data_IF_175679009712
#
_entry.id   IF_175679009712
#
_cell.length_a   1.000
_cell.length_b   1.000
_cell.length_c   1.000
_cell.angle_alpha   90.00
_cell.angle_beta   90.00
_cell.angle_gamma   90.00
#
_symmetry.space_group_name_H-M   'P 1'
#
loop_
_entity.id
_entity.type
_entity.pdbx_description
1 polymer ?
#
# COMPACT_ATOMS: atom_id res chain seq x y z
N UNK A 1 7.54 14.55 -8.19
CA UNK A 1 8.38 13.53 -8.21
C UNK A 1 7.62 12.07 -7.33
N UNK A 2 7.10 11.64 -8.43
CA UNK A 2 6.07 10.02 -7.78
C UNK A 2 6.95 8.88 -7.29
N UNK A 3 6.53 8.71 -6.06
CA UNK A 3 7.62 7.75 -5.14
C UNK A 3 7.11 6.74 -5.65
N UNK A 4 7.68 6.44 -6.91
CA UNK A 4 8.23 5.05 -7.54
C UNK A 4 9.65 5.89 -7.99
N UNK A 5 10.29 6.39 -7.11
CA UNK A 5 11.71 6.02 -6.99
C UNK A 5 12.29 5.27 -6.29
N UNK A 6 12.23 3.97 -7.34
CA UNK A 6 14.00 3.93 -7.07
C UNK A 6 14.39 2.84 -8.40
N UNK A 7 13.59 2.69 -9.40
CA UNK A 7 14.32 2.13 -10.45
C UNK A 7 13.99 2.92 -11.96
N UNK A 8 13.04 3.52 -12.42
CA UNK A 8 12.37 3.44 -13.81
C UNK A 8 11.07 4.56 -13.79
N UNK A 9 11.76 5.90 -15.59
CA UNK A 9 11.76 6.68 -15.38
C UNK A 9 10.16 6.84 -16.44
N UNK A 10 9.13 8.48 -16.28
CA UNK A 10 7.88 8.17 -17.12
C UNK A 10 7.47 7.14 -18.13
N UNK A 11 8.34 6.65 -19.00
CA UNK A 11 8.13 5.45 -19.70
C UNK A 11 7.82 4.21 -19.42
N UNK A 12 9.06 3.81 -18.54
CA UNK A 12 9.11 2.83 -17.66
C UNK A 12 7.61 2.50 -16.82
N UNK A 13 7.09 3.61 -16.23
CA UNK A 13 5.58 3.48 -15.11
C UNK A 13 4.79 3.12 -16.20
N UNK A 14 4.25 3.96 -17.78
CA UNK A 14 4.12 3.35 -18.53
C UNK A 14 3.93 2.20 -18.37
N UNK A 15 5.16 1.54 -19.06
CA UNK A 15 5.25 -0.03 -19.75
C UNK A 15 5.10 -1.02 -18.05
N UNK A 16 5.61 -0.75 -17.13
CA UNK A 16 5.00 -1.48 -16.26
C UNK A 16 3.03 -1.65 -15.82
N UNK A 17 2.63 -0.39 -15.94
CA UNK A 17 1.31 -0.26 -16.12
C UNK A 17 0.23 -0.96 -17.26
N UNK A 18 0.66 -0.37 -18.60
CA UNK A 18 0.54 -1.27 -19.90
C UNK A 18 0.86 -3.11 -19.32
N UNK A 19 2.04 -3.58 -18.84
CA UNK A 19 2.37 -4.86 -19.01
C UNK A 19 1.39 -5.57 -18.23
N UNK A 20 1.26 -4.96 -17.00
CA UNK A 20 0.39 -5.83 -15.75
C UNK A 20 -1.01 -5.40 -15.44
N UNK A 21 -1.61 -4.08 -15.87
CA UNK A 21 -2.59 -3.87 -15.96
C UNK A 21 -3.79 -3.70 -16.69
N UNK A 22 -5.06 -3.75 -16.85
CA UNK A 22 -5.96 -3.72 -17.96
C UNK A 22 -6.16 -2.20 -18.07
N UNK A 23 -7.06 -1.77 -18.84
CA UNK A 23 -7.67 -0.39 -19.35
C UNK A 23 -8.10 -0.11 -18.24
N UNK A 24 -9.17 -0.21 -17.70
CA UNK A 24 -9.67 -0.45 -16.61
C UNK A 24 -9.21 -0.15 -15.37
N UNK A 25 -8.07 -1.05 -14.80
CA UNK A 25 -7.65 -1.18 -13.71
C UNK A 25 -6.39 0.00 -13.84
N UNK A 26 -6.05 0.10 -15.01
CA UNK A 26 -4.89 1.83 -15.20
C UNK A 26 -5.61 3.07 -14.66
N UNK A 27 -6.82 2.83 -14.51
CA UNK A 27 -7.64 4.39 -14.50
C UNK A 27 -7.62 4.64 -13.23
N UNK A 28 -8.33 3.30 -12.24
CA UNK A 28 -8.01 3.23 -10.95
C UNK A 28 -6.50 3.67 -10.75
N UNK A 29 -5.63 2.56 -10.78
CA UNK A 29 -3.77 3.10 -10.51
C UNK A 29 -3.80 4.23 -10.80
N UNK A 30 -4.24 5.02 -11.90
CA UNK A 30 -4.14 6.75 -12.02
C UNK A 30 -4.52 7.45 -11.33
N UNK A 31 -5.67 7.14 -10.50
CA UNK A 31 -6.82 8.02 -9.55
C UNK A 31 -5.90 7.97 -8.22
N UNK A 32 -4.84 6.61 -7.74
CA UNK A 32 -4.40 6.32 -6.40
C UNK A 32 -3.67 7.71 -6.21
N UNK A 33 -3.81 8.29 -4.55
CA UNK A 33 -3.08 9.29 -4.10
C UNK A 33 -1.20 9.12 -4.27
N UNK A 34 -1.42 10.58 -4.86
CA UNK A 34 0.56 10.79 -5.29
C UNK A 34 0.41 11.71 -4.65
N UNK A 35 1.82 11.56 -3.78
CA UNK A 35 3.03 12.83 -3.32
C UNK A 35 3.01 14.24 -4.10
N UNK A 36 2.95 13.99 -5.71
CA UNK A 36 2.95 15.43 -6.31
C UNK A 36 1.78 16.62 -6.18
N UNK A 37 0.38 15.66 -5.81
CA UNK A 37 -0.49 16.87 -5.22
C UNK A 37 -0.78 16.99 -3.98
N UNK A 38 -1.53 18.43 -3.69
CA UNK A 38 -1.76 18.36 -2.30
C UNK A 38 -2.97 17.43 -1.94
N UNK A 39 -3.47 16.32 -2.35
CA UNK A 39 -4.16 15.63 -1.70
C UNK A 39 -4.01 14.70 -0.35
N UNK A 40 -5.43 15.11 0.13
CA UNK A 40 -5.32 14.59 2.00
C UNK A 40 -5.53 13.31 2.06
N UNK A 41 -5.79 12.31 0.78
CA UNK A 41 -5.29 11.01 1.22
C UNK A 41 -4.24 10.52 1.18
N UNK A 42 -3.16 11.90 0.48
CA UNK A 42 -1.67 11.48 0.79
C UNK A 42 -1.27 11.80 2.04
N UNK A 43 -1.97 13.06 2.49
CA UNK A 43 -1.44 13.21 3.60
C UNK A 43 -2.15 12.03 5.02
N UNK A 44 -3.19 11.69 4.74
CA UNK A 44 -3.30 10.33 5.48
C UNK A 44 -2.94 9.27 5.44
N UNK A 45 -2.71 8.81 4.07
CA UNK A 45 -1.59 8.00 4.03
C UNK A 45 -0.18 7.86 4.33
N UNK A 46 0.32 9.09 4.44
CA UNK A 46 1.64 9.50 5.31
C UNK A 46 1.58 8.86 7.09
N UNK A 47 0.75 9.88 7.14
CA UNK A 47 0.59 9.37 8.68
C UNK A 47 -0.16 8.25 8.94
N UNK A 48 -0.57 7.38 8.28
CA UNK A 48 -0.37 5.66 8.75
C UNK A 48 0.26 5.16 8.80
N UNK A 49 1.47 5.67 7.64
CA UNK A 49 2.75 4.90 7.33
C UNK A 49 3.76 5.45 8.71
N UNK A 50 3.31 6.64 8.54
CA UNK A 50 4.59 6.70 10.18
C UNK A 50 4.08 6.25 11.09
N UNK A 51 3.10 6.11 11.40
CA UNK A 51 2.26 5.58 12.93
C UNK A 51 3.06 4.08 12.85
N UNK A 52 2.60 3.66 11.33
CA UNK A 52 3.16 2.14 11.61
C UNK A 52 4.63 1.87 11.98
N UNK A 53 5.26 2.39 10.89
CA UNK A 53 7.10 2.64 11.59
C UNK A 53 8.04 2.66 13.04
N UNK A 54 6.69 3.78 13.07
CA UNK A 54 7.27 4.12 14.61
C UNK A 54 6.98 3.02 15.90
N UNK A 55 6.04 2.12 15.21
CA UNK A 55 5.43 0.85 15.86
C UNK A 55 6.04 -0.31 15.45
N UNK A 56 6.81 -0.51 14.23
CA UNK A 56 6.85 -1.72 13.60
C UNK A 56 7.60 -2.86 14.55
N UNK A 57 7.97 -2.72 15.86
CA UNK A 57 8.02 -3.98 16.72
C UNK A 57 7.31 -4.19 17.64
N UNK A 58 6.08 -3.70 17.95
CA UNK A 58 4.75 -3.99 18.72
C UNK A 58 4.44 -5.24 17.54
N UNK A 59 3.75 -5.88 19.08
CA UNK A 59 3.00 -7.29 18.17
C UNK A 59 1.90 -7.00 17.21
N UNK A 60 1.42 -7.73 16.33
CA UNK A 60 0.52 -7.33 15.24
C UNK A 60 -0.75 -7.39 15.79
N UNK A 61 -1.37 -8.30 16.92
CA UNK A 61 -2.03 -8.69 17.59
C UNK A 61 -2.27 -7.30 18.88
N UNK A 62 -1.78 -6.42 18.74
CA UNK A 62 -2.00 -5.18 19.78
C UNK A 62 -3.20 -4.50 19.51
N UNK A 63 -3.91 -4.09 20.55
CA UNK A 63 -5.11 -2.86 20.31
C UNK A 63 -4.40 -1.73 19.40
N UNK A 64 -3.53 -1.17 19.53
CA UNK A 64 -2.75 -0.09 18.64
C UNK A 64 -2.85 -0.45 16.99
N UNK A 65 -2.09 -1.53 17.27
CA UNK A 65 -1.83 -2.13 15.67
C UNK A 65 -2.75 -2.69 14.93
N UNK A 66 -3.97 -2.89 15.64
CA UNK A 66 -5.45 -3.92 15.41
C UNK A 66 -5.52 -2.40 14.65
N UNK A 67 -6.20 -1.67 15.38
CA UNK A 67 -6.72 0.27 14.93
C UNK A 67 -5.97 0.81 13.31
N UNK A 68 -4.48 0.35 13.69
CA UNK A 68 -3.62 1.01 12.13
C UNK A 68 -4.48 -0.34 11.31
N UNK A 69 -4.31 -1.33 11.75
CA UNK A 69 -4.59 -2.55 10.38
C UNK A 69 -5.99 -2.13 9.66
N UNK A 70 -7.26 -2.03 10.70
CA UNK A 70 -8.64 -1.27 10.29
C UNK A 70 -8.53 0.01 8.76
N UNK A 71 -7.65 0.56 9.72
CA UNK A 71 -7.30 2.25 8.52
C UNK A 71 -6.42 1.44 7.20
N UNK A 72 -5.55 0.83 7.29
CA UNK A 72 -5.11 0.32 5.94
C UNK A 72 -5.89 -0.10 5.32
N UNK A 73 -6.62 -1.23 5.57
CA UNK A 73 -7.68 -2.21 4.97
C UNK A 73 -9.10 -0.86 4.52
N UNK A 74 -9.56 0.07 5.23
CA UNK A 74 -10.34 0.98 4.97
C UNK A 74 -9.69 2.04 3.98
N UNK A 75 -9.09 2.31 3.59
CA UNK A 75 -8.12 3.47 2.89
C UNK A 75 -7.92 2.66 1.75
N UNK A 76 -7.10 0.93 1.78
CA UNK A 76 -7.39 0.59 0.44
C UNK A 76 -8.35 0.13 -0.12
N UNK A 77 -9.26 -0.03 0.11
CA UNK A 77 -10.44 -0.27 0.01
C UNK A 77 -11.39 0.79 -0.70
N UNK A 78 -11.14 2.42 0.08
CA UNK A 78 -11.41 3.37 -0.19
C UNK A 78 -10.68 3.89 -2.16
N UNK A 79 -9.55 3.60 -1.99
CA UNK A 79 -8.94 4.24 -2.91
C UNK A 79 -9.13 3.40 -4.17
N UNK A 80 -9.04 1.95 -4.13
CA UNK A 80 -9.60 1.28 -5.33
C UNK A 80 -10.83 0.88 -5.65
N UNK A 81 -11.63 1.56 -5.07
CA UNK A 81 -13.04 1.54 -4.95
C UNK A 81 -13.65 0.27 -5.11
N UNK A 82 -13.01 -0.31 -3.59
CA UNK A 82 -13.38 -1.65 -3.04
C UNK A 82 -13.54 -2.81 -4.40
N UNK A 83 -12.39 -2.86 -5.06
CA UNK A 83 -11.57 -3.91 -5.66
C UNK A 83 -10.75 -4.63 -4.94
N UNK A 84 -10.93 -5.51 -4.48
CA UNK A 84 -10.23 -6.34 -3.43
C UNK A 84 -9.11 -7.25 -4.40
N UNK A 85 -9.29 -7.35 -5.70
CA UNK A 85 -8.25 -8.74 -6.73
C UNK A 85 -7.65 -7.13 -7.12
N UNK A 86 -7.74 -5.70 -7.51
CA UNK A 86 -6.85 -5.14 -7.48
C UNK A 86 -5.76 -4.55 -6.59
N UNK A 87 -6.56 -4.33 -5.41
CA UNK A 87 -5.96 -4.33 -4.16
C UNK A 87 -4.57 -4.89 -3.75
N UNK A 88 -4.67 -6.54 -4.01
CA UNK A 88 -4.23 -7.80 -3.62
C UNK A 88 -2.81 -7.74 -4.65
N UNK A 89 -3.02 -7.20 -6.10
CA UNK A 89 -2.48 -7.75 -7.31
C UNK A 89 -1.35 -6.14 -7.54
N UNK A 90 -1.79 -4.99 -7.11
CA UNK A 90 -1.19 -4.24 -6.91
C UNK A 90 0.01 -4.20 -5.21
N UNK A 91 -0.48 -4.90 -4.48
CA UNK A 91 0.39 -5.74 -3.18
C UNK A 91 1.75 -6.04 -3.61
N UNK A 92 1.17 -7.23 -4.63
CA UNK A 92 2.29 -8.40 -4.93
C UNK A 92 3.41 -7.72 -5.89
N UNK A 93 2.75 -6.27 -7.18
CA UNK A 93 3.69 -5.98 -7.76
C UNK A 93 4.78 -4.66 -7.66
N UNK A 94 4.25 -4.09 -6.16
CA UNK A 94 5.37 -3.08 -5.77
C UNK A 94 5.66 -3.86 -4.51
N UNK A 95 5.65 -5.01 -3.84
CA UNK A 95 7.01 -5.55 -3.13
C UNK A 95 8.15 -5.72 -3.68
N UNK A 96 9.38 -4.93 -2.22
CA UNK A 96 10.43 -5.13 -2.91
C UNK A 96 10.80 -6.38 -2.63
N UNK A 97 12.13 -7.54 -3.32
CA UNK A 97 13.08 -8.36 -3.19
C UNK A 97 13.78 -8.23 -2.16
N UNK A 98 14.77 -8.97 -1.85
CA UNK A 98 15.47 -8.87 -0.28
C UNK A 98 16.31 -8.22 -1.44
N UNK A 99 16.80 -7.34 -0.55
CA UNK A 99 17.79 -5.95 -1.31
C UNK A 99 17.51 -5.22 -2.28
N UNK A 100 16.67 -5.84 -2.87
CA UNK A 100 15.76 -4.23 -3.63
C UNK A 100 15.10 -2.86 -2.68
N UNK A 101 15.20 -1.76 -3.27
CA UNK A 101 15.24 -0.80 -2.96
C UNK A 101 13.33 -0.48 -3.56
N UNK A 102 12.88 0.13 -2.28
CA UNK A 102 11.47 0.59 -1.84
C UNK A 102 10.66 0.72 -3.67
N UNK A 103 9.84 0.30 -4.14
CA UNK A 103 9.53 0.74 -5.10
C UNK A 103 8.13 1.83 -4.52
N UNK A 104 8.08 2.20 -3.65
CA UNK A 104 6.45 3.13 -3.30
C UNK A 104 7.45 3.74 -1.70
N UNK A 105 7.32 4.95 -1.65
CA UNK A 105 7.87 5.23 -0.36
C UNK A 105 7.37 4.70 1.04
N UNK A 106 8.32 4.57 1.75
CA UNK A 106 7.73 4.43 2.70
C UNK A 106 7.47 2.61 3.20
N UNK A 107 7.16 1.93 1.69
CA UNK A 107 7.06 0.14 1.66
C UNK A 107 8.36 -0.02 1.25
N UNK A 108 9.35 -0.48 2.24
CA UNK A 108 10.70 -1.22 1.84
C UNK A 108 9.96 -2.63 2.69
N UNK A 109 10.80 -3.15 2.09
CA UNK A 109 10.42 -4.96 2.53
C UNK A 109 9.84 -5.40 4.12
N UNK A 110 10.28 -4.72 4.91
CA UNK A 110 10.38 -4.68 6.32
C UNK A 110 8.58 -4.37 6.69
N UNK A 111 8.58 -2.92 6.13
CA UNK A 111 7.16 -2.09 6.23
C UNK A 111 5.87 -2.81 5.75
N UNK A 112 6.51 -3.70 4.37
CA UNK A 112 5.27 -4.36 3.62
C UNK A 112 5.22 -5.82 4.48
N UNK A 113 6.21 -6.41 4.77
CA UNK A 113 6.17 -7.75 5.41
C UNK A 113 4.95 -7.33 6.85
N UNK A 114 5.45 -6.11 7.61
CA UNK A 114 4.72 -6.50 9.06
C UNK A 114 2.96 -5.79 8.34
N UNK A 115 3.04 -4.59 7.71
CA UNK A 115 1.63 -4.48 7.20
C UNK A 115 0.62 -5.71 6.59
N UNK A 116 1.15 -6.57 5.74
CA UNK A 116 0.89 -8.01 5.70
C UNK A 116 0.55 -8.73 6.46
N UNK A 117 0.98 -8.67 7.76
CA UNK A 117 1.00 -9.55 9.23
C UNK A 117 -0.31 -9.15 10.05
N UNK A 118 -0.53 -7.81 9.97
CA UNK A 118 -1.60 -6.87 10.66
C UNK A 118 -3.04 -6.98 10.23
N UNK A 119 -2.77 -6.80 8.68
CA UNK A 119 -3.40 -6.85 7.68
C UNK A 119 -4.50 -8.25 8.60
N UNK A 120 -3.67 -9.50 8.48
CA UNK A 120 -3.88 -10.69 8.34
C UNK A 120 -4.65 -10.94 9.42
N UNK A 121 -4.27 -10.34 10.55
CA UNK A 121 -4.76 -10.82 11.83
C UNK A 121 -5.68 -9.83 12.11
N UNK A 122 -6.29 -8.63 11.48
CA UNK A 122 -7.40 -8.30 11.80
C UNK A 122 -8.37 -8.94 10.89
N UNK A 123 -7.90 -9.52 9.50
CA UNK A 123 -8.92 -9.37 8.38
C UNK A 123 -9.37 -10.79 9.57
N UNK A 124 -8.65 -12.23 9.87
CA UNK A 124 -9.25 -12.98 10.26
C UNK A 124 -10.29 -12.72 11.42
N UNK A 125 -9.82 -11.78 12.40
CA UNK A 125 -10.70 -11.42 13.46
C UNK A 125 -12.12 -11.26 13.18
N UNK A 126 -12.12 -10.57 11.83
CA UNK A 126 -13.67 -10.17 11.76
C UNK A 126 -13.87 -11.42 10.91
N UNK A 127 -13.59 -11.73 10.09
CA UNK A 127 -14.19 -13.42 9.57
C UNK A 127 -15.02 -14.17 10.80
N UNK A 128 -14.21 -14.33 12.00
CA UNK A 128 -14.75 -14.73 13.42
C UNK A 128 -15.63 -14.29 14.01
N UNK A 129 -16.59 -12.81 13.36
CA UNK A 129 -17.66 -12.19 14.13
C UNK A 129 -18.77 -12.47 13.80
#
# INVERSE_FOLDING_TARGET
MLFIKSVQGIEQRKNFRQKYFTEEEQKVIEDLPTLEENDERTKEWLQVLREIRERINEPVDSPEIQKLAERVVAFSMHVFHEDEQLINKYWDLIKPEEGEIARVYGLDLETMNYIEKMMDCYLKKEEGK
#
